data_IF_776839038011
#
_entry.id   IF_776839038011
#
_cell.length_a   1.000
_cell.length_b   1.000
_cell.length_c   1.000
_cell.angle_alpha   90.00
_cell.angle_beta   90.00
_cell.angle_gamma   90.00
#
_symmetry.space_group_name_H-M   'P 1'
#
loop_
_entity.id
_entity.type
_entity.pdbx_description
1 polymer ?
#
# COMPACT_ATOMS: atom_id res chain seq x y z
N UNK A 1 -19.82 -3.70 17.42
CA UNK A 1 -19.05 -4.14 16.35
C UNK A 1 -19.43 -2.72 15.64
N UNK A 2 -18.40 -2.19 14.93
CA UNK A 2 -18.35 -0.82 13.66
C UNK A 2 -18.30 -1.05 12.56
N UNK A 3 -19.22 -1.17 11.48
CA UNK A 3 -18.47 -1.52 10.14
C UNK A 3 -18.60 -0.55 9.47
N UNK A 4 -17.86 0.28 8.61
CA UNK A 4 -18.19 1.16 7.85
C UNK A 4 -18.06 0.93 6.13
N UNK A 5 -19.56 0.96 5.34
CA UNK A 5 -19.61 0.51 4.09
C UNK A 5 -19.38 1.75 3.21
N UNK A 6 -18.52 1.66 2.43
CA UNK A 6 -18.24 2.68 1.08
C UNK A 6 -18.38 2.66 -0.02
N UNK A 7 -19.51 3.38 -0.63
CA UNK A 7 -19.81 2.77 -2.38
C UNK A 7 -19.69 3.91 -3.11
N UNK A 8 -18.92 4.01 -4.38
CA UNK A 8 -18.39 5.14 -4.80
C UNK A 8 -18.33 4.27 -6.58
N UNK A 9 -19.26 4.92 -7.29
CA UNK A 9 -19.24 5.11 -8.75
C UNK A 9 -18.48 5.36 -9.58
N UNK A 10 -17.77 6.01 -9.29
CA UNK A 10 -16.39 7.02 -9.84
C UNK A 10 -14.94 6.67 -9.63
N UNK A 11 -15.10 6.13 -8.72
CA UNK A 11 -13.98 5.52 -7.90
C UNK A 11 -14.24 3.70 -7.85
N UNK A 12 -14.46 2.65 -8.32
CA UNK A 12 -14.60 1.33 -8.38
C UNK A 12 -13.00 1.12 -7.78
N UNK A 13 -13.30 -0.32 -6.63
CA UNK A 13 -12.46 -0.81 -6.14
C UNK A 13 -11.83 -2.05 -7.15
N UNK A 14 -10.70 -1.91 -7.79
CA UNK A 14 -10.28 -3.13 -8.82
C UNK A 14 -9.20 -3.71 -8.49
N UNK A 15 -9.16 -5.20 -8.61
CA UNK A 15 -8.27 -6.27 -8.10
C UNK A 15 -7.34 -6.27 -9.43
N UNK A 16 -6.26 -6.08 -9.77
CA UNK A 16 -4.77 -6.44 -10.70
C UNK A 16 -4.11 -7.53 -10.76
N UNK A 17 -4.21 -7.97 -11.61
CA UNK A 17 -3.73 -9.73 -11.72
C UNK A 17 -2.24 -9.33 -12.46
N UNK A 18 -1.12 -8.87 -11.37
CA UNK A 18 0.05 -8.85 -11.34
C UNK A 18 0.79 -9.06 -12.35
N UNK A 19 0.44 -10.46 -12.41
CA UNK A 19 1.41 -10.85 -13.14
C UNK A 19 0.90 -10.91 -15.07
N UNK A 20 -0.38 -10.98 -15.15
CA UNK A 20 -0.83 -10.21 -16.32
C UNK A 20 -0.51 -9.25 -17.01
N UNK A 21 -0.46 -8.30 -16.01
CA UNK A 21 -0.42 -7.13 -16.06
C UNK A 21 1.12 -6.70 -16.76
N UNK A 22 2.01 -7.34 -16.16
CA UNK A 22 3.44 -7.21 -16.46
C UNK A 22 3.89 -7.59 -17.47
N UNK A 23 2.92 -8.79 -18.11
CA UNK A 23 3.16 -9.17 -19.53
C UNK A 23 2.60 -8.34 -20.37
N UNK A 24 1.77 -7.65 -20.48
CA UNK A 24 0.73 -6.75 -21.54
C UNK A 24 1.78 -5.76 -21.57
N UNK A 25 2.23 -5.07 -20.57
CA UNK A 25 3.44 -4.31 -20.45
C UNK A 25 5.16 -4.42 -21.37
N UNK A 26 5.04 -5.61 -20.81
CA UNK A 26 6.19 -6.13 -21.80
C UNK A 26 6.30 -6.32 -23.00
N UNK A 27 5.36 -7.05 -23.24
CA UNK A 27 5.08 -7.11 -24.22
C UNK A 27 4.75 -6.22 -25.83
N UNK A 28 4.39 -4.80 -25.22
CA UNK A 28 3.74 -3.59 -25.79
C UNK A 28 5.00 -2.78 -25.35
N UNK A 29 6.28 -3.27 -24.66
CA UNK A 29 7.27 -2.38 -24.46
C UNK A 29 8.10 -2.87 -25.91
N UNK A 30 8.42 -4.19 -26.29
CA UNK A 30 9.10 -4.77 -26.99
C UNK A 30 8.14 -4.63 -28.63
N UNK A 31 7.03 -5.10 -28.66
CA UNK A 31 6.36 -4.51 -30.06
C UNK A 31 6.84 -2.65 -30.29
N UNK A 32 7.13 -2.15 -29.27
CA UNK A 32 7.85 -0.71 -29.39
C UNK A 32 9.31 -0.27 -29.88
N UNK A 33 9.82 -1.22 -29.86
CA UNK A 33 11.21 -1.55 -30.07
C UNK A 33 12.25 -1.28 -28.58
N UNK A 34 11.50 -1.67 -27.45
CA UNK A 34 12.46 -1.03 -26.08
C UNK A 34 12.76 -2.54 -26.14
N UNK A 35 14.52 -2.48 -25.74
CA UNK A 35 15.08 -3.57 -25.48
C UNK A 35 15.03 -3.73 -24.21
N UNK A 36 14.95 -5.30 -23.94
CA UNK A 36 15.27 -5.59 -22.27
C UNK A 36 16.50 -6.43 -22.51
N UNK A 37 17.56 -6.15 -21.39
CA UNK A 37 18.63 -6.42 -21.46
C UNK A 37 19.23 -7.25 -19.68
N UNK A 38 19.44 -8.64 -19.78
CA UNK A 38 19.63 -8.91 -18.38
C UNK A 38 20.31 -7.97 -17.67
N UNK A 39 21.86 -7.36 -18.45
CA UNK A 39 22.76 -7.11 -17.64
C UNK A 39 22.94 -5.31 -17.80
N UNK A 40 23.39 -4.07 -17.44
CA UNK A 40 23.40 -2.85 -17.88
C UNK A 40 24.91 -3.00 -18.68
N UNK A 41 24.43 -2.77 -19.65
CA UNK A 41 25.64 -2.51 -20.75
C UNK A 41 25.10 -1.22 -21.19
N UNK A 42 25.90 -0.08 -20.93
CA UNK A 42 26.21 1.15 -21.19
C UNK A 42 27.08 1.35 -22.31
N UNK A 43 26.88 0.75 -23.54
CA UNK A 43 27.21 0.79 -24.43
C UNK A 43 27.47 2.07 -25.74
N UNK A 44 26.36 3.46 -25.29
CA UNK A 44 26.22 4.86 -26.01
C UNK A 44 26.41 5.53 -24.92
N UNK A 45 26.19 6.76 -25.57
CA UNK A 45 26.26 8.38 -24.14
C UNK A 45 24.68 8.33 -23.81
N UNK A 46 24.12 7.67 -22.51
CA UNK A 46 22.63 7.28 -22.40
C UNK A 46 22.50 9.09 -21.62
N UNK A 47 21.34 9.66 -22.07
CA UNK A 47 20.71 10.62 -21.60
C UNK A 47 20.62 10.51 -20.24
N UNK A 48 19.98 9.93 -19.70
CA UNK A 48 19.60 9.41 -18.24
C UNK A 48 19.12 8.39 -17.88
N UNK A 49 19.61 7.79 -16.85
CA UNK A 49 19.77 6.63 -15.91
C UNK A 49 18.58 6.59 -15.40
N UNK A 50 17.84 6.01 -14.81
CA UNK A 50 16.33 5.51 -13.87
C UNK A 50 16.67 4.15 -13.34
N UNK A 51 16.71 4.71 -11.68
CA UNK A 51 17.05 3.57 -11.21
C UNK A 51 16.04 3.09 -10.21
N UNK A 52 15.86 1.55 -10.63
CA UNK A 52 14.24 0.89 -9.85
C UNK A 52 14.59 0.41 -8.75
N UNK A 53 15.91 0.31 -7.97
CA UNK A 53 15.91 -1.50 -7.36
C UNK A 53 15.29 -0.84 -6.15
N UNK A 54 15.00 -1.98 -5.36
CA UNK A 54 14.42 -1.79 -4.30
C UNK A 54 15.19 -0.47 -3.62
N UNK A 55 14.81 0.16 -2.39
CA UNK A 55 16.00 0.98 -1.68
C UNK A 55 15.68 0.29 -0.58
N UNK A 56 17.42 0.68 0.66
CA UNK A 56 17.04 -0.17 1.63
C UNK A 56 16.60 0.61 2.54
N UNK A 57 16.56 -0.73 3.14
CA UNK A 57 14.94 -0.71 4.62
C UNK A 57 15.92 -0.20 5.92
N UNK A 58 15.70 0.89 6.49
CA UNK A 58 16.27 1.01 7.85
C UNK A 58 16.28 0.35 9.13
N UNK A 59 17.33 -0.22 9.61
CA UNK A 59 16.91 -0.78 10.99
C UNK A 59 15.47 -0.14 11.89
N UNK A 60 14.74 -1.00 12.21
CA UNK A 60 13.72 -0.36 13.43
C UNK A 60 12.89 0.63 12.93
N UNK A 61 12.44 0.35 11.07
CA UNK A 61 11.42 1.02 10.55
C UNK A 61 9.93 -0.20 10.64
N UNK A 62 8.94 0.58 10.59
CA UNK A 62 7.90 0.14 10.61
C UNK A 62 7.28 -0.48 9.45
N UNK A 63 6.75 -1.88 9.69
CA UNK A 63 6.86 -2.79 7.87
C UNK A 63 5.08 -2.58 8.27
N UNK A 64 5.15 -3.07 7.04
CA UNK A 64 3.71 -3.78 6.52
C UNK A 64 4.14 -5.02 5.94
N UNK A 65 3.86 -5.84 6.86
CA UNK A 65 4.29 -7.62 6.38
C UNK A 65 2.51 -8.32 6.49
N UNK A 66 2.60 -9.33 5.35
CA UNK A 66 1.94 -9.86 5.18
C UNK A 66 1.97 -11.88 4.95
N UNK A 67 0.71 -12.38 4.89
CA UNK A 67 0.45 -13.84 4.47
C UNK A 67 -0.55 -13.66 3.43
N UNK A 68 -1.02 -13.70 2.31
CA UNK A 68 -2.31 -14.08 1.88
C UNK A 68 -2.31 -15.27 0.91
N UNK A 69 -3.67 -15.63 1.50
CA UNK A 69 -4.12 -17.51 0.55
C UNK A 69 -5.54 -16.71 -0.58
N UNK A 70 -4.82 -17.43 -1.56
CA UNK A 70 -6.21 -17.18 -2.67
C UNK A 70 -6.87 -18.69 -2.31
N UNK A 71 -8.36 -18.69 -1.72
CA UNK A 71 -8.95 -19.26 -1.25
C UNK A 71 -10.00 -19.96 -2.18
N UNK A 72 -10.04 -21.58 -2.51
CA UNK A 72 -11.31 -21.50 -3.12
C UNK A 72 -12.38 -22.34 -2.79
N UNK A 73 -13.88 -22.01 -2.46
CA UNK A 73 -14.80 -22.59 -1.64
C UNK A 73 -16.05 -22.85 -2.52
N UNK A 74 -16.81 -23.76 -1.62
CA UNK A 74 -18.44 -23.83 -2.56
C UNK A 74 -19.26 -22.44 -3.20
N UNK A 75 -19.82 -22.20 -4.15
CA UNK A 75 -20.19 -21.19 -5.03
C UNK A 75 -21.12 -20.62 -3.74
N UNK A 76 -21.49 -19.24 -4.00
CA UNK A 76 -22.10 -18.75 -2.64
C UNK A 76 -21.21 -18.33 -1.55
N UNK A 77 -20.12 -18.35 -1.64
CA UNK A 77 -19.05 -18.46 -0.22
C UNK A 77 -18.51 -16.56 -0.04
N UNK A 78 -18.62 -16.33 -0.79
CA UNK A 78 -18.25 -14.63 -1.23
C UNK A 78 -19.17 -13.83 -2.04
N UNK A 79 -19.24 -12.38 -1.34
CA UNK A 79 -19.90 -11.55 -2.38
C UNK A 79 -18.62 -10.95 -3.06
N UNK A 80 -18.48 -10.96 -4.43
CA UNK A 80 -18.35 -10.19 -5.06
C UNK A 80 -18.26 -9.02 -5.26
N UNK A 81 -19.03 -8.50 -4.93
CA UNK A 81 -19.18 -6.68 -4.75
C UNK A 81 -18.80 -6.03 -3.69
N UNK A 82 -18.45 -6.86 -2.85
CA UNK A 82 -18.13 -6.18 -2.14
C UNK A 82 -16.13 -6.39 -1.20
N UNK A 83 -15.43 -5.86 -1.17
CA UNK A 83 -14.19 -5.83 -0.37
C UNK A 83 -14.01 -5.60 0.90
N UNK A 84 -13.64 -6.21 1.58
CA UNK A 84 -13.42 -5.85 2.87
C UNK A 84 -11.82 -5.64 2.87
N UNK A 85 -11.76 -4.28 3.57
CA UNK A 85 -10.15 -3.14 3.41
C UNK A 85 -9.46 -4.09 4.51
N UNK A 86 -9.83 -3.88 6.31
CA UNK A 86 -9.56 -4.13 7.03
C UNK A 86 -10.51 -4.35 7.96
N UNK A 87 -10.43 -5.48 8.30
CA UNK A 87 -11.27 -5.99 9.63
C UNK A 87 -10.38 -6.44 10.52
N UNK A 88 -10.36 -6.21 11.42
CA UNK A 88 -9.89 -5.94 12.95
C UNK A 88 -10.39 -7.35 13.61
N UNK A 89 -10.98 -8.16 13.71
CA UNK A 89 -11.33 -9.13 14.29
C UNK A 89 -10.62 -10.01 14.08
N UNK A 90 -9.19 -9.96 14.46
CA UNK A 90 -8.23 -11.06 15.00
C UNK A 90 -7.42 -10.14 15.79
N UNK A 91 -6.17 -11.25 16.50
CA UNK A 91 -5.27 -10.81 17.27
C UNK A 91 -4.58 -9.56 17.23
N UNK A 92 -4.89 -8.57 18.22
CA UNK A 92 -4.00 -7.49 18.07
C UNK A 92 -2.80 -6.91 18.84
N UNK A 93 -2.01 -8.21 19.24
CA UNK A 93 -1.13 -8.19 20.24
C UNK A 93 0.13 -8.29 20.15
N UNK A 94 0.10 -8.14 19.25
CA UNK A 94 1.56 -8.01 18.03
C UNK A 94 1.77 -6.68 17.25
N UNK A 95 0.78 -5.55 17.60
CA UNK A 95 0.89 -4.41 16.77
C UNK A 95 -0.61 -4.35 15.65
N UNK A 96 -0.64 -3.27 14.59
CA UNK A 96 -2.17 -3.11 13.89
C UNK A 96 -2.22 -4.58 13.25
N UNK A 97 -2.97 -5.25 13.63
CA UNK A 97 -3.28 -6.49 12.72
C UNK A 97 -5.40 -6.38 12.17
N UNK A 98 -5.07 -6.74 10.98
CA UNK A 98 -6.22 -6.95 10.46
C UNK A 98 -6.36 -8.15 8.93
N UNK A 99 -7.23 -8.28 8.48
CA UNK A 99 -7.29 -9.48 7.27
C UNK A 99 -8.19 -8.66 6.55
N UNK A 100 -7.41 -8.80 5.07
CA UNK A 100 -8.27 -8.10 3.77
C UNK A 100 -9.06 -9.48 3.60
N UNK A 101 -10.20 -9.21 2.76
CA UNK A 101 -11.19 -10.16 2.10
C UNK A 101 -11.35 -9.75 0.63
N UNK A 102 -10.78 -9.84 -0.10
CA UNK A 102 -10.52 -9.79 -1.75
C UNK A 102 -11.52 -10.74 -2.71
N UNK A 103 -13.16 -10.89 -2.65
CA UNK A 103 -13.44 -12.01 -3.49
C UNK A 103 -13.61 -11.64 -5.42
N UNK A 104 -12.70 -12.57 -5.49
CA UNK A 104 -12.97 -12.40 -7.26
C UNK A 104 -13.64 -13.16 -7.82
N UNK A 105 -14.46 -14.05 -7.06
CA UNK A 105 -16.35 -14.52 -7.38
C UNK A 105 -17.28 -14.63 -5.93
N UNK A 106 -17.70 -15.58 -6.55
CA UNK A 106 -18.97 -16.00 -5.38
C UNK A 106 -17.69 -17.39 -4.66
N UNK A 107 -17.48 -17.73 -5.63
CA UNK A 107 -16.31 -19.27 -4.52
C UNK A 107 -15.00 -18.81 -4.83
N UNK A 108 -14.00 -17.48 -4.83
CA UNK A 108 -12.69 -17.69 -5.05
C UNK A 108 -12.99 -16.23 -4.21
N UNK A 109 -11.58 -15.76 -2.57
CA UNK A 109 -11.44 -14.68 -2.88
C UNK A 109 -9.75 -14.92 -2.08
N UNK A 110 -8.87 -13.68 -2.47
CA UNK A 110 -7.52 -13.25 -1.54
C UNK A 110 -8.21 -12.75 -0.19
N UNK A 111 -7.83 -13.88 0.86
CA UNK A 111 -7.65 -13.70 2.62
C UNK A 111 -6.66 -13.47 2.77
N UNK A 112 -6.09 -12.20 3.34
CA UNK A 112 -4.72 -11.74 3.51
C UNK A 112 -4.59 -11.36 5.07
N UNK A 113 -4.11 -12.19 5.69
CA UNK A 113 -3.73 -11.38 7.29
C UNK A 113 -2.32 -10.24 7.04
N UNK A 114 -2.47 -8.72 7.50
CA UNK A 114 -1.62 -7.62 7.33
C UNK A 114 -1.12 -7.55 8.87
N UNK A 115 0.00 -7.44 9.03
CA UNK A 115 0.49 -7.14 10.33
C UNK A 115 1.34 -5.43 10.04
N UNK A 116 1.10 -4.09 10.89
CA UNK A 116 2.18 -3.06 10.73
C UNK A 116 2.85 -3.32 12.67
N UNK A 117 4.28 -3.79 11.98
CA UNK A 117 5.07 -3.47 13.11
C UNK A 117 6.51 -3.53 12.93
N UNK A 118 7.20 -3.06 13.30
CA UNK A 118 8.77 -2.87 13.19
C UNK A 118 9.48 -4.36 12.87
N UNK A 119 8.86 -5.47 13.38
CA UNK A 119 9.31 -6.84 13.36
C UNK A 119 8.82 -7.78 12.73
N UNK A 120 9.41 -8.81 12.19
CA UNK A 120 8.60 -9.61 11.43
C UNK A 120 8.13 -11.05 12.08
N UNK A 121 7.06 -11.08 12.02
CA UNK A 121 6.81 -12.82 12.77
C UNK A 121 6.72 -14.15 11.71
N UNK A 122 6.71 -15.26 12.39
CA UNK A 122 6.80 -16.44 12.20
C UNK A 122 5.38 -16.78 11.11
N UNK A 123 5.80 -17.17 9.69
CA UNK A 123 4.49 -17.43 8.75
C UNK A 123 3.20 -18.25 10.00
N UNK A 124 3.29 -18.59 10.38
CA UNK A 124 2.50 -19.45 11.11
C UNK A 124 1.40 -18.66 12.28
N UNK A 125 1.91 -17.46 12.42
CA UNK A 125 0.98 -16.12 12.72
C UNK A 125 -0.05 -15.87 12.04
N UNK A 126 0.53 -15.26 11.05
CA UNK A 126 -0.40 -14.91 9.68
C UNK A 126 -1.45 -15.99 9.46
N UNK A 127 -0.99 -17.07 8.82
CA UNK A 127 -1.39 -18.41 8.61
C UNK A 127 -3.06 -18.71 9.37
N UNK A 128 -2.16 -18.95 10.59
CA UNK A 128 -3.36 -19.08 11.96
C UNK A 128 -4.58 -18.14 11.82
N UNK A 129 -4.17 -16.93 11.86
CA UNK A 129 -5.09 -15.68 11.71
C UNK A 129 -6.26 -15.48 10.38
N UNK A 130 -5.47 -16.37 9.25
CA UNK A 130 -6.25 -16.82 7.82
C UNK A 130 -7.50 -17.63 8.35
N UNK A 131 -7.07 -18.94 8.84
CA UNK A 131 -7.77 -19.77 8.87
C UNK A 131 -8.65 -19.61 10.23
N UNK A 132 -8.52 -18.88 11.21
CA UNK A 132 -9.21 -18.31 12.26
C UNK A 132 -10.65 -17.56 11.57
N UNK A 133 -9.99 -16.89 10.73
CA UNK A 133 -11.20 -15.59 9.88
C UNK A 133 -11.86 -16.50 8.78
N UNK A 134 -11.38 -17.51 7.95
CA UNK A 134 -12.13 -18.44 7.25
C UNK A 134 -13.05 -19.22 7.88
N UNK A 135 -12.81 -19.76 9.11
CA UNK A 135 -13.78 -20.25 9.92
C UNK A 135 -14.97 -20.01 10.53
N UNK A 136 -14.45 -18.63 11.56
CA UNK A 136 -15.66 -18.02 12.54
C UNK A 136 -15.73 -17.33 11.39
N UNK A 137 -15.34 -16.28 10.82
CA UNK A 137 -15.92 -14.95 9.78
C UNK A 137 -16.90 -15.63 8.70
N UNK A 138 -15.85 -16.36 7.87
CA UNK A 138 -16.58 -16.62 6.62
C UNK A 138 -17.47 -18.02 6.68
N UNK A 139 -17.17 -18.37 7.79
CA UNK A 139 -17.77 -19.91 8.55
C UNK A 139 -18.18 -20.93 7.20
N UNK A 140 -16.77 -21.08 6.63
CA UNK A 140 -16.32 -22.11 6.14
C UNK A 140 -16.02 -23.20 6.62
N UNK A 141 -16.12 -24.55 6.15
CA UNK A 141 -15.47 -25.33 6.62
C UNK A 141 -14.75 -26.46 5.69
N UNK A 142 -14.82 -26.36 4.59
CA UNK A 142 -14.55 -26.78 3.28
C UNK A 142 -13.47 -25.79 3.03
N UNK A 143 -12.72 -25.91 1.96
CA UNK A 143 -11.66 -25.09 1.40
C UNK A 143 -10.68 -25.47 0.48
N UNK A 144 -10.06 -24.78 -0.39
CA UNK A 144 -9.29 -25.15 -0.83
C UNK A 144 -7.88 -24.04 -0.72
N UNK A 145 -6.81 -24.23 -0.68
CA UNK A 145 -5.90 -22.98 -0.96
C UNK A 145 -5.01 -23.19 -2.22
N UNK A 146 -5.69 -22.30 -3.24
CA UNK A 146 -4.76 -22.53 -4.45
C UNK A 146 -3.13 -22.09 -4.61
N UNK A 147 -3.45 -20.48 -4.17
CA UNK A 147 -2.19 -20.20 -3.83
C UNK A 147 -1.88 -19.38 -2.36
N UNK A 148 -0.37 -19.30 -2.62
CA UNK A 148 -0.19 -18.35 -1.40
C UNK A 148 0.99 -16.93 -1.50
N UNK A 149 0.72 -16.20 -0.84
CA UNK A 149 1.58 -15.22 -1.39
C UNK A 149 2.22 -14.16 -0.17
N UNK A 150 2.94 -13.77 0.16
CA UNK A 150 3.83 -12.88 1.15
C UNK A 150 4.57 -11.79 0.75
N UNK A 151 4.76 -10.77 1.52
CA UNK A 151 5.20 -9.38 1.19
C UNK A 151 5.78 -8.68 2.64
N UNK A 152 6.76 -7.99 2.42
CA UNK A 152 6.87 -6.67 3.32
C UNK A 152 6.85 -5.54 2.53
N UNK A 153 6.33 -4.89 2.95
CA UNK A 153 6.30 -3.34 2.46
C UNK A 153 6.86 -2.15 3.64
N UNK A 154 7.82 -1.27 3.14
CA UNK A 154 8.46 -0.55 4.46
C UNK A 154 7.44 0.65 4.60
N UNK A 155 7.63 1.26 5.91
CA UNK A 155 5.98 2.07 6.14
C UNK A 155 7.25 3.52 6.43
N UNK A 156 7.30 4.63 5.47
CA UNK A 156 8.07 5.55 5.86
C UNK A 156 8.79 6.15 4.80
N UNK A 157 9.70 7.58 4.71
CA UNK A 157 10.33 7.65 3.40
C UNK A 157 11.75 6.69 3.00
N UNK A 158 12.31 6.70 2.60
CA UNK A 158 13.45 5.64 2.16
C UNK A 158 14.08 7.17 1.59
N UNK A 159 15.57 6.24 1.82
CA UNK A 159 16.44 6.95 0.83
C UNK A 159 16.89 6.05 -0.31
N UNK A 160 17.67 6.34 -1.14
CA UNK A 160 17.53 6.36 -3.00
C UNK A 160 18.34 4.61 -2.33
N UNK A 161 18.35 3.78 -3.64
CA UNK A 161 19.53 2.63 -3.24
C UNK A 161 20.55 3.25 -3.75
N UNK A 162 20.85 4.13 -4.96
CA UNK A 162 22.10 4.84 -5.59
C UNK A 162 22.04 6.43 -5.55
N UNK A 163 22.35 7.48 -4.11
CA UNK A 163 21.97 8.48 -4.30
C UNK A 163 22.46 9.16 -5.63
N UNK A 164 23.41 8.54 -5.87
CA UNK A 164 24.27 9.18 -7.47
C UNK A 164 22.84 8.72 -9.08
N UNK A 165 21.97 8.54 -8.70
CA UNK A 165 21.18 7.91 -9.94
C UNK A 165 19.97 8.80 -9.04
N UNK A 166 19.33 9.01 -10.54
CA UNK A 166 17.73 9.19 -10.45
C UNK A 166 16.56 8.10 -10.06
N UNK A 167 15.97 7.91 -9.00
CA UNK A 167 14.94 7.14 -8.39
C UNK A 167 13.74 7.16 -9.73
N UNK A 168 13.30 5.37 -9.73
CA UNK A 168 12.10 6.01 -10.20
C UNK A 168 11.01 4.52 -9.32
N UNK A 169 9.55 4.74 -9.36
CA UNK A 169 9.05 3.88 -8.21
C UNK A 169 9.19 3.78 -7.33
N UNK A 170 9.46 2.81 -6.43
CA UNK A 170 9.41 2.71 -5.28
C UNK A 170 11.17 3.26 -4.50
N UNK A 171 11.96 3.11 -5.57
CA UNK A 171 13.07 4.32 -5.00
C UNK A 171 13.27 5.50 -5.64
N UNK A 172 11.97 5.88 -6.39
CA UNK A 172 12.11 7.45 -6.15
C UNK A 172 10.89 8.05 -5.71
N UNK A 173 10.71 7.01 -4.24
CA UNK A 173 9.59 7.37 -3.04
C UNK A 173 8.16 7.95 -3.69
N UNK A 174 7.83 6.71 -4.83
CA UNK A 174 6.27 6.98 -5.14
C UNK A 174 5.45 5.95 -4.19
N UNK A 175 6.27 4.88 -2.96
CA UNK A 175 5.52 4.66 -1.72
C UNK A 175 5.11 5.43 -0.79
N UNK A 176 3.58 5.38 -0.91
CA UNK A 176 2.95 6.14 0.43
C UNK A 176 3.86 6.11 2.00
N UNK A 177 4.45 6.36 2.15
CA UNK A 177 5.41 6.28 3.63
C UNK A 177 3.82 5.41 4.66
N UNK A 178 2.66 6.13 4.88
CA UNK A 178 2.02 5.60 5.31
C UNK A 178 0.81 3.79 5.57
N UNK A 179 1.14 3.85 4.19
CA UNK A 179 -0.18 3.02 3.78
C UNK A 179 0.64 1.72 3.11
N UNK A 180 1.80 2.13 2.05
CA UNK A 180 2.31 1.19 1.82
C UNK A 180 2.09 1.43 0.45
N UNK A 181 0.94 2.04 0.04
CA UNK A 181 0.50 2.13 -1.05
C UNK A 181 1.22 2.75 -2.69
N UNK A 182 1.79 2.09 -3.69
CA UNK A 182 2.48 2.18 -4.45
C UNK A 182 1.87 2.90 -6.30
N UNK A 183 0.78 1.80 -6.64
CA UNK A 183 0.90 1.58 -7.78
C UNK A 183 0.17 2.84 -8.68
N UNK A 184 -0.88 3.44 -7.74
CA UNK A 184 -1.20 4.36 -8.42
C UNK A 184 -0.31 5.76 -8.65
N UNK A 185 0.60 6.01 -7.25
CA UNK A 185 1.67 7.07 -7.07
C UNK A 185 3.09 6.69 -8.28
N UNK A 186 3.24 5.57 -8.87
CA UNK A 186 4.11 5.21 -9.46
C UNK A 186 3.51 5.27 -10.96
N UNK A 187 2.23 5.25 -11.30
CA UNK A 187 1.36 5.98 -12.80
C UNK A 187 1.33 6.95 -13.17
N UNK A 188 1.42 7.80 -11.90
CA UNK A 188 1.22 9.18 -11.41
C UNK A 188 2.85 9.88 -12.22
N UNK A 189 3.70 9.32 -11.33
CA UNK A 189 5.31 9.47 -11.62
C UNK A 189 5.55 9.47 -12.88
N UNK A 190 5.35 8.20 -13.14
CA UNK A 190 5.39 7.91 -15.39
C UNK A 190 4.83 8.97 -15.66
N UNK A 191 3.55 9.24 -15.38
CA UNK A 191 2.66 10.02 -16.76
C UNK A 191 3.25 11.46 -16.24
N UNK A 192 3.63 11.85 -15.22
CA UNK A 192 4.31 13.12 -15.80
C UNK A 192 5.95 13.05 -16.17
N UNK A 193 6.48 11.89 -16.09
CA UNK A 193 7.86 11.63 -16.65
C UNK A 193 7.70 12.01 -17.95
N UNK A 194 6.36 11.10 -18.73
CA UNK A 194 6.37 10.69 -19.90
C UNK A 194 5.91 12.62 -20.58
N UNK A 195 5.12 13.00 -20.04
CA UNK A 195 4.90 14.61 -20.37
C UNK A 195 6.04 15.58 -20.81
N UNK A 196 7.33 15.11 -19.58
CA UNK A 196 8.48 15.54 -20.11
C UNK A 196 9.08 15.70 -21.22
N UNK A 197 9.18 14.11 -21.49
CA UNK A 197 10.40 13.23 -22.46
C UNK A 197 9.28 13.90 -23.59
N UNK A 198 8.31 13.91 -23.84
CA UNK A 198 7.45 14.10 -25.40
C UNK A 198 7.92 15.47 -25.02
N UNK A 199 7.56 16.45 -24.05
CA UNK A 199 8.29 17.76 -24.49
C UNK A 199 10.04 17.73 -25.14
N UNK A 200 10.82 16.71 -24.81
CA UNK A 200 12.08 17.01 -25.02
C UNK A 200 12.65 17.04 -24.03
N UNK A 201 12.38 17.16 -22.89
CA UNK A 201 12.89 18.10 -21.55
C UNK A 201 13.31 16.81 -21.14
N UNK A 202 14.55 17.00 -19.93
CA UNK A 202 15.13 16.28 -18.86
C UNK A 202 13.80 15.31 -17.84
N UNK A 203 14.01 14.34 -17.93
CA UNK A 203 13.05 13.42 -16.87
C UNK A 203 12.86 13.51 -15.51
N UNK A 204 11.92 14.77 -14.92
CA UNK A 204 12.10 14.87 -13.73
C UNK A 204 11.58 13.69 -13.00
N UNK A 205 11.88 13.24 -12.54
CA UNK A 205 11.68 12.10 -11.54
C UNK A 205 11.30 12.63 -9.97
N UNK A 206 10.16 13.45 -9.94
CA UNK A 206 9.97 13.55 -8.45
C UNK A 206 9.21 12.54 -7.45
N UNK A 207 8.86 12.81 -6.18
CA UNK A 207 8.16 12.57 -5.46
C UNK A 207 6.92 12.85 -5.44
N UNK A 208 6.27 11.65 -6.11
CA UNK A 208 4.36 11.97 -6.13
C UNK A 208 3.61 12.58 -4.92
N UNK A 209 4.39 12.67 -4.07
CA UNK A 209 3.65 13.15 -2.55
C UNK A 209 4.31 14.66 -2.12
N UNK A 210 3.21 15.51 -1.48
CA UNK A 210 3.60 16.72 -1.18
C UNK A 210 4.15 16.64 0.31
N UNK A 211 5.06 17.39 0.58
CA UNK A 211 5.42 17.85 1.72
C UNK A 211 4.79 17.78 2.69
N UNK A 212 3.22 18.51 2.78
CA UNK A 212 2.22 18.16 3.68
C UNK A 212 2.06 16.89 3.99
N UNK A 213 1.26 15.86 3.04
CA UNK A 213 1.43 14.59 2.93
C UNK A 213 2.31 13.65 3.65
N UNK A 214 3.91 14.03 3.41
CA UNK A 214 4.77 13.29 3.90
C UNK A 214 4.96 13.73 5.52
N UNK A 215 4.57 14.63 5.81
CA UNK A 215 4.65 15.69 6.89
C UNK A 215 3.08 14.47 8.23
N UNK A 216 2.26 14.90 7.27
CA UNK A 216 0.92 14.11 7.56
C UNK A 216 1.30 12.15 8.52
N UNK A 217 1.72 12.00 7.36
CA UNK A 217 2.40 10.29 7.51
C UNK A 217 3.50 9.95 8.63
N UNK A 218 4.62 10.71 8.78
CA UNK A 218 5.30 11.10 9.75
C UNK A 218 4.43 10.99 11.10
N UNK A 219 3.84 11.82 11.32
CA UNK A 219 2.97 11.96 12.31
C UNK A 219 1.88 10.50 12.67
N UNK A 220 1.19 10.10 12.11
CA UNK A 220 0.65 9.03 11.70
C UNK A 220 1.46 8.30 12.34
N UNK A 221 2.71 7.19 11.34
CA UNK A 221 3.45 6.29 11.90
C UNK A 221 3.81 6.71 13.50
N UNK A 222 4.05 7.98 13.81
CA UNK A 222 4.72 8.04 15.14
C UNK A 222 3.43 7.71 16.30
N UNK A 223 2.25 8.25 15.75
CA UNK A 223 1.34 7.65 16.45
C UNK A 223 1.00 6.14 16.42
N UNK A 224 0.99 5.74 15.76
CA UNK A 224 0.67 3.90 15.60
C UNK A 224 1.66 3.07 16.03
N UNK A 225 3.10 3.58 16.02
CA UNK A 225 4.63 3.06 16.82
C UNK A 225 4.11 2.76 18.25
N UNK A 226 3.75 4.14 18.77
CA UNK A 226 3.71 4.37 20.59
C UNK A 226 1.85 3.85 20.64
N UNK A 227 1.15 3.59 19.90
CA UNK A 227 0.00 3.52 20.37
C UNK A 227 -0.84 2.30 19.21
N UNK A 228 -0.33 1.27 18.81
CA UNK A 228 -0.74 0.32 17.89
C UNK A 228 -2.11 0.39 18.38
N UNK A 229 -2.86 0.06 19.94
CA UNK A 229 -4.10 -0.18 20.10
C UNK A 229 -5.21 0.62 19.70
N UNK A 230 -4.53 1.75 19.34
CA UNK A 230 -5.75 2.85 18.85
C UNK A 230 -5.76 2.89 17.28
N UNK A 231 -5.11 1.39 16.73
CA UNK A 231 -4.94 1.61 15.35
C UNK A 231 -6.63 1.57 14.43
N UNK A 232 -7.31 0.10 14.76
CA UNK A 232 -8.91 0.60 14.69
C UNK A 232 -9.32 1.24 14.65
N UNK A 233 -9.35 2.08 16.13
CA UNK A 233 -10.28 2.84 16.09
C UNK A 233 -9.96 4.36 15.44
N UNK A 234 -8.86 4.85 14.96
CA UNK A 234 -7.80 5.61 13.98
C UNK A 234 -8.65 5.29 12.48
N UNK A 235 -8.43 4.06 11.73
CA UNK A 235 -8.95 3.61 10.69
C UNK A 235 -10.52 4.07 10.83
N UNK A 236 -11.54 3.43 11.25
CA UNK A 236 -12.82 3.25 11.60
C UNK A 236 -13.51 4.76 11.42
N UNK A 237 -12.63 5.80 12.37
CA UNK A 237 -13.02 7.29 12.89
C UNK A 237 -12.79 8.08 11.16
N UNK A 238 -11.27 7.49 10.55
CA UNK A 238 -11.13 7.74 9.70
C UNK A 238 -12.12 7.55 8.55
N UNK A 239 -12.87 6.72 8.14
CA UNK A 239 -13.52 6.21 7.17
C UNK A 239 -14.85 6.57 7.59
N UNK A 240 -15.02 6.60 8.44
CA UNK A 240 -16.75 7.02 8.91
C UNK A 240 -17.05 8.78 8.58
N UNK A 241 -15.64 9.17 8.44
CA UNK A 241 -15.81 11.21 8.45
C UNK A 241 -15.29 11.23 6.66
N UNK A 242 -15.46 10.17 5.96
CA UNK A 242 -15.61 10.44 4.32
C UNK A 242 -16.89 9.96 3.89
N UNK A 243 -16.84 10.31 2.54
CA UNK A 243 -17.66 9.44 1.43
C UNK A 243 -16.95 8.77 1.10
N UNK A 244 -17.38 7.67 0.04
CA UNK A 244 -16.92 7.05 -0.25
C UNK A 244 -15.98 6.95 -1.45
N UNK A 245 -16.48 8.52 -2.28
CA UNK A 245 -15.38 9.06 -2.84
C UNK A 245 -14.26 9.99 -2.05
N UNK A 246 -14.35 10.44 -1.32
CA UNK A 246 -14.13 11.10 -0.70
C UNK A 246 -12.62 10.05 0.07
N UNK A 247 -12.81 8.88 0.36
CA UNK A 247 -11.97 7.92 1.10
C UNK A 247 -10.77 7.40 -0.29
N UNK A 248 -12.06 7.18 -1.70
CA UNK A 248 -11.29 6.85 -2.36
C UNK A 248 -9.57 7.83 -3.07
N UNK A 249 -10.31 9.37 -2.92
CA UNK A 249 -9.36 10.18 -3.18
C UNK A 249 -8.63 10.40 -2.49
N UNK A 250 -9.06 9.83 -1.01
CA UNK A 250 -7.95 9.96 0.30
C UNK A 250 -6.93 8.84 -0.18
N UNK A 251 -7.04 8.03 -0.51
CA UNK A 251 -6.47 6.77 -0.68
C UNK A 251 -5.27 6.90 -1.51
N UNK A 252 -5.87 7.32 -2.74
CA UNK A 252 -5.30 7.50 -3.73
C UNK A 252 -4.30 8.82 -3.87
N UNK A 253 -4.29 9.55 -3.22
CA UNK A 253 -3.03 10.92 -2.79
C UNK A 253 -3.92 12.08 -3.63
N UNK A 254 -5.63 12.61 -3.97
CA UNK A 254 -6.12 13.40 -4.92
C UNK A 254 -7.06 13.88 -3.87
N UNK A 255 -6.36 13.98 -2.34
CA UNK A 255 -7.23 14.23 -1.06
C UNK A 255 -7.30 16.03 -1.05
N UNK A 256 -7.80 16.99 -1.16
CA UNK A 256 -7.78 18.13 -1.52
C UNK A 256 -8.05 18.88 0.71
N UNK A 257 -7.91 19.95 0.43
CA UNK A 257 -7.93 20.66 1.82
C UNK A 257 -9.24 19.87 2.46
N UNK A 258 -10.39 20.43 1.88
CA UNK A 258 -11.59 19.78 2.33
C UNK A 258 -11.62 18.43 3.41
N UNK A 259 -10.96 17.21 2.55
CA UNK A 259 -10.88 16.07 2.80
C UNK A 259 -9.85 16.12 3.96
N UNK A 260 -8.70 16.22 3.58
CA UNK A 260 -7.62 16.60 4.83
C UNK A 260 -8.26 17.01 6.34
N UNK A 261 -9.02 17.78 6.13
CA UNK A 261 -9.83 18.43 7.43
C UNK A 261 -10.71 17.81 7.95
N UNK A 262 -11.46 17.25 7.10
CA UNK A 262 -12.42 15.79 8.00
C UNK A 262 -11.63 15.20 8.33
N UNK A 263 -10.19 14.47 7.73
CA UNK A 263 -9.49 13.30 8.61
C UNK A 263 -9.39 13.91 9.98
N UNK A 264 -8.14 15.12 9.99
CA UNK A 264 -7.72 15.85 11.24
C UNK A 264 -8.57 15.84 11.65
N UNK A 265 -9.95 16.38 12.09
CA UNK A 265 -10.82 16.50 12.90
C UNK A 265 -11.29 15.36 13.35
N UNK A 266 -11.37 14.20 12.75
CA UNK A 266 -11.97 12.68 13.15
C UNK A 266 -10.85 12.22 14.11
N UNK A 267 -9.52 12.47 13.96
CA UNK A 267 -8.31 11.67 14.70
C UNK A 267 -9.02 11.65 15.85
N UNK A 268 -8.21 10.98 17.15
CA UNK A 268 -7.98 11.28 18.48
C UNK A 268 -6.60 12.26 18.82
N UNK A 269 -7.19 13.72 19.54
CA UNK A 269 -6.48 14.57 19.50
C UNK A 269 -5.10 14.56 20.32
N UNK A 270 -5.03 13.97 21.20
CA UNK A 270 -4.09 13.99 22.44
C UNK A 270 -2.68 13.15 21.95
N UNK A 271 -3.48 11.97 21.37
CA UNK A 271 -2.38 10.81 20.66
C UNK A 271 -1.49 11.85 19.33
N UNK A 272 -2.62 12.44 18.59
CA UNK A 272 -1.90 13.08 17.07
C UNK A 272 -0.85 14.73 17.50
N UNK A 273 -1.78 14.94 19.10
CA UNK A 273 -0.71 16.36 19.34
C UNK A 273 0.95 15.78 20.01
N UNK A 274 0.60 14.60 20.36
CA UNK A 274 2.10 13.61 20.69
C UNK A 274 2.70 13.77 19.75
N UNK A 275 2.46 13.24 18.85
CA UNK A 275 3.18 12.66 17.31
C UNK A 275 3.40 14.09 16.76
N UNK A 276 3.04 14.85 16.97
CA UNK A 276 3.03 16.28 16.25
C UNK A 276 4.81 16.89 16.90
N UNK A 277 4.31 16.58 17.93
CA UNK A 277 5.65 17.64 18.73
C UNK A 277 6.72 16.42 18.89
N UNK A 278 7.02 14.94 17.99
CA UNK A 278 7.81 13.51 17.96
C UNK A 278 7.37 13.63 16.23
N UNK A 279 7.45 13.24 15.38
CA UNK A 279 7.23 12.63 14.40
C UNK A 279 8.44 12.14 13.96
N UNK A 280 7.80 10.63 13.27
CA UNK A 280 9.07 9.65 13.15
C UNK A 280 9.91 10.69 12.10
N UNK A 281 11.62 10.11 12.11
CA UNK A 281 12.71 10.82 11.21
C UNK A 281 12.14 10.76 9.83
N UNK A 282 13.19 12.23 9.24
CA UNK A 282 13.28 12.00 8.02
C UNK A 282 14.11 10.86 7.45
N UNK A 283 13.70 10.17 6.70
CA UNK A 283 15.11 9.62 5.96
C UNK A 283 16.31 9.90 6.18
N UNK A 284 17.45 9.33 6.97
CA UNK A 284 18.74 10.03 7.22
C UNK A 284 19.30 9.31 5.63
N UNK A 285 19.60 10.27 5.49
CA UNK A 285 20.34 10.95 4.04
C UNK A 285 21.54 10.13 4.46
N UNK A 286 21.91 8.59 3.93
CA UNK A 286 23.31 8.11 3.59
C UNK A 286 23.96 8.65 2.96
#
# INVERSE_FOLDING_TARGET
DHNILHRSDTHPYCAIHRHRWLQECEKKARANGVPFEPELVVQAPVQQILDSRPPPVPDGMMLQHFVGWEVTAPAGSFDPTTAILMDYRCDQSQGMHFIYCLPFSDCQALIESTLFSPELLPAGFYETAISDYVKMICKLSEYEVSRRESGVIPLGVLGRHDPGLAGIGANGGAIRPSSGYAFSFIQKQIAHAVTHAVAGKSLPVGVPHSAFELWMDRIFLAVLRRRPDLAPRIFIAMAAALTGDEFANFLSGEAGAKIWLKVIMAMPKLPFLRGLLHPEPKALAS
#
